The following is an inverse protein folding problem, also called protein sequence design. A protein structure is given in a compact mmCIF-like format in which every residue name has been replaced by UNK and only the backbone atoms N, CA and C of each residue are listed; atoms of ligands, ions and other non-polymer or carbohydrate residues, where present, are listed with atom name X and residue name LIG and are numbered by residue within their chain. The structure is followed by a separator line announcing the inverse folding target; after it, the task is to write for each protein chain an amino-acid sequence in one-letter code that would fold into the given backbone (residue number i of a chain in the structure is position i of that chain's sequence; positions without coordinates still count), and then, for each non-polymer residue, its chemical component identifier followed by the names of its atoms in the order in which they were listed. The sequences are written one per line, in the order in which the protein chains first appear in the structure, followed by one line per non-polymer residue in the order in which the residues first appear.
data_IF_442346691623
#
_entry.id   IF_442346691623
#
_cell.length_a   1.000
_cell.length_b   1.000
_cell.length_c   1.000
_cell.angle_alpha   90.00
_cell.angle_beta   90.00
_cell.angle_gamma   90.00
#
_symmetry.space_group_name_H-M   'P 1'
#
loop_
_entity.id
_entity.type
_entity.pdbx_description
1 polymer ?
#
# COMPACT_ATOMS: atom_id res chain seq x y z
N UNK A 1 26.23 3.60 -14.67
CA UNK A 1 26.79 4.64 -14.68
C UNK A 1 27.86 4.29 -13.23
N UNK A 2 28.87 4.75 -13.05
CA UNK A 2 29.45 4.96 -11.79
C UNK A 2 29.86 6.61 -11.66
N UNK A 3 29.52 6.91 -10.73
CA UNK A 3 29.66 9.13 -10.33
C UNK A 3 31.63 8.43 -10.79
N UNK A 4 32.15 9.63 -10.68
CA UNK A 4 33.54 10.06 -10.86
C UNK A 4 34.04 9.87 -10.06
N UNK A 5 33.90 9.35 -8.64
CA UNK A 5 34.69 8.99 -7.12
C UNK A 5 34.31 7.01 -7.08
N UNK A 6 33.82 6.62 -8.13
CA UNK A 6 33.45 5.07 -7.95
C UNK A 6 32.58 4.62 -6.83
N UNK A 7 31.74 5.83 -6.50
CA UNK A 7 30.29 5.25 -5.46
C UNK A 7 29.76 4.47 -6.52
N UNK A 8 28.87 3.42 -6.41
CA UNK A 8 27.11 3.09 -7.19
C UNK A 8 26.68 4.24 -6.78
N UNK A 9 25.81 4.80 -8.02
CA UNK A 9 24.61 5.33 -8.02
C UNK A 9 23.43 4.95 -7.33
N UNK A 10 23.26 5.36 -6.64
CA UNK A 10 21.40 4.95 -5.45
C UNK A 10 20.34 5.99 -6.00
N UNK A 11 19.84 4.48 -6.61
CA UNK A 11 18.38 4.78 -7.15
C UNK A 11 17.42 4.72 -6.17
N UNK A 12 16.82 5.40 -5.17
CA UNK A 12 15.73 5.37 -4.22
C UNK A 12 14.77 4.58 -4.82
N UNK A 13 14.32 5.15 -5.94
CA UNK A 13 13.21 4.32 -6.50
C UNK A 13 13.90 3.53 -7.87
N UNK A 14 14.25 2.47 -7.95
CA UNK A 14 15.40 1.96 -8.78
C UNK A 14 14.78 1.74 -10.27
N UNK A 15 13.58 1.98 -10.65
CA UNK A 15 13.15 1.24 -12.16
C UNK A 15 12.42 2.38 -12.39
N UNK A 16 11.64 3.44 -11.54
CA UNK A 16 11.04 4.89 -11.68
C UNK A 16 12.05 5.76 -12.02
N UNK A 17 13.07 5.53 -11.32
CA UNK A 17 14.34 6.40 -11.22
C UNK A 17 14.90 6.29 -12.40
N UNK A 18 15.58 5.25 -13.29
CA UNK A 18 16.33 4.89 -14.38
C UNK A 18 15.27 5.35 -15.47
N UNK A 19 13.94 4.86 -15.29
CA UNK A 19 12.80 5.40 -16.64
C UNK A 19 13.06 6.60 -16.91
N UNK A 20 12.51 7.55 -15.87
CA UNK A 20 12.33 9.14 -15.68
C UNK A 20 13.62 9.79 -16.10
N UNK A 21 15.19 9.27 -16.19
CA UNK A 21 16.39 9.46 -16.81
C UNK A 21 15.83 8.97 -18.25
N UNK A 22 16.25 7.92 -18.64
CA UNK A 22 16.29 7.37 -19.92
C UNK A 22 15.23 8.33 -20.86
N UNK A 23 13.74 8.57 -20.48
CA UNK A 23 12.71 9.12 -21.00
C UNK A 23 12.58 10.55 -20.83
N UNK A 24 13.65 11.23 -19.99
CA UNK A 24 13.66 12.79 -20.09
C UNK A 24 13.53 13.63 -21.29
N UNK A 25 12.23 13.85 -20.96
CA UNK A 25 11.82 14.98 -22.13
C UNK A 25 10.82 14.52 -23.67
N UNK A 26 10.35 12.84 -23.13
CA UNK A 26 10.43 12.28 -23.61
C UNK A 26 8.99 10.91 -23.31
N UNK A 27 8.43 11.78 -22.77
CA UNK A 27 6.86 11.79 -21.91
C UNK A 27 5.68 11.84 -22.50
N UNK A 28 4.87 11.27 -22.61
CA UNK A 28 3.58 11.68 -22.68
C UNK A 28 2.85 11.70 -21.33
N UNK A 29 2.74 13.25 -20.78
CA UNK A 29 1.61 13.07 -19.57
C UNK A 29 0.25 12.26 -19.58
N UNK A 30 -0.16 11.36 -19.02
CA UNK A 30 -1.64 10.97 -18.89
C UNK A 30 -1.96 11.72 -18.09
N UNK A 31 -3.41 12.14 -18.10
CA UNK A 31 -4.54 12.76 -17.11
C UNK A 31 -4.43 11.61 -15.98
N UNK A 32 -4.98 12.49 -14.64
CA UNK A 32 -4.30 11.84 -13.30
C UNK A 32 -5.37 10.60 -13.38
N UNK A 33 -6.26 10.81 -13.88
CA UNK A 33 -7.30 9.72 -13.45
C UNK A 33 -7.11 8.41 -13.99
N UNK A 34 -5.87 7.82 -14.96
CA UNK A 34 -5.48 6.86 -15.55
C UNK A 34 -4.23 6.66 -14.56
N UNK A 35 -4.18 7.13 -13.06
CA UNK A 35 -3.29 6.72 -12.50
C UNK A 35 -3.35 7.74 -11.09
N UNK A 36 -4.52 7.40 -10.33
CA UNK A 36 -5.36 7.68 -9.31
C UNK A 36 -4.18 7.08 -8.03
N UNK A 37 -3.11 7.34 -7.42
CA UNK A 37 -2.62 7.00 -6.62
C UNK A 37 -3.47 6.97 -5.45
N UNK A 38 -3.89 6.23 -4.52
CA UNK A 38 -4.28 5.86 -3.23
C UNK A 38 -3.42 5.06 -2.66
N UNK A 39 -3.13 5.75 -1.34
CA UNK A 39 -2.63 4.89 -0.30
C UNK A 39 -3.38 4.52 1.03
N UNK A 40 -3.58 3.02 1.33
CA UNK A 40 -4.18 3.04 2.53
C UNK A 40 -3.92 3.18 3.65
N UNK A 41 -3.06 3.53 3.79
CA UNK A 41 -1.80 4.35 5.29
C UNK A 41 -2.77 5.55 5.74
N UNK A 42 -3.31 6.15 4.95
CA UNK A 42 -3.98 7.34 4.99
C UNK A 42 -5.27 7.35 6.23
N UNK A 43 -5.60 5.70 5.49
CA UNK A 43 -6.80 5.25 6.45
C UNK A 43 -6.65 5.32 8.29
N UNK A 44 -5.14 5.14 8.60
CA UNK A 44 -4.33 4.78 10.16
C UNK A 44 -4.57 6.40 10.58
N UNK A 45 -4.88 7.22 9.72
CA UNK A 45 -4.82 8.86 10.59
C UNK A 45 -6.40 9.41 9.99
N UNK A 46 -7.11 8.76 9.21
CA UNK A 46 -8.69 9.11 8.78
C UNK A 46 -9.77 8.42 9.68
N UNK A 47 -10.63 9.70 10.71
CA UNK A 47 -11.14 8.84 11.50
C UNK A 47 -12.84 8.53 10.98
N UNK A 48 -12.76 9.09 9.60
CA UNK A 48 -14.08 9.03 8.77
C UNK A 48 -14.36 8.20 8.32
N UNK A 49 -12.57 7.51 7.44
CA UNK A 49 -12.38 6.81 6.46
C UNK A 49 -13.01 7.02 5.25
N UNK A 50 -13.49 8.23 5.20
CA UNK A 50 -14.26 8.92 4.07
C UNK A 50 -13.36 10.28 3.10
N UNK A 51 -11.94 10.45 3.44
CA UNK A 51 -11.26 11.56 2.66
C UNK A 51 -10.45 10.60 1.63
N UNK A 52 -11.03 9.32 1.43
CA UNK A 52 -10.36 8.80 -0.13
C UNK A 52 -11.58 9.24 -1.02
N UNK A 53 -12.99 9.77 -0.57
CA UNK A 53 -13.66 9.92 -1.39
C UNK A 53 -13.33 11.48 -2.21
N UNK A 54 -12.64 12.53 -1.65
CA UNK A 54 -11.65 13.34 -2.67
C UNK A 54 -10.51 12.79 -3.13
N UNK A 55 -10.15 11.91 -3.42
CA UNK A 55 -8.76 10.90 -4.08
C UNK A 55 -9.87 10.16 -5.08
N UNK A 56 -10.28 9.53 -4.96
CA UNK A 56 -11.04 8.34 -5.79
C UNK A 56 -12.61 9.04 -5.83
N UNK A 57 -12.76 9.39 -6.81
CA UNK A 57 -14.32 9.94 -7.75
C UNK A 57 -14.57 9.59 -8.71
N UNK A 58 -15.47 9.41 -9.50
CA UNK A 58 -16.76 9.56 -10.35
C UNK A 58 -15.56 9.22 -11.67
N UNK A 59 -14.52 10.31 -11.87
CA UNK A 59 -13.93 10.07 -13.25
C UNK A 59 -12.49 9.00 -13.28
N UNK A 60 -12.59 8.87 -12.00
CA UNK A 60 -11.29 7.83 -11.72
C UNK A 60 -10.85 6.78 -12.54
N UNK A 61 -10.22 6.26 -13.40
CA UNK A 61 -10.40 5.22 -14.53
C UNK A 61 -9.49 3.71 -14.15
N UNK A 62 -8.39 4.67 -13.38
CA UNK A 62 -7.30 3.50 -12.67
C UNK A 62 -7.27 3.99 -10.85
N UNK A 63 -7.22 3.25 -10.50
CA UNK A 63 -6.60 3.10 -8.87
C UNK A 63 -5.45 2.75 -8.86
N UNK A 64 -4.20 3.28 -8.53
CA UNK A 64 -2.63 2.63 -7.85
C UNK A 64 -3.02 2.56 -6.44
N UNK A 65 -3.32 1.66 -5.73
CA UNK A 65 -3.05 1.07 -4.16
C UNK A 65 -1.22 1.12 -3.81
N UNK A 66 -1.08 2.67 -3.84
CA UNK A 66 0.17 2.18 -3.55
C UNK A 66 0.80 2.02 -1.91
N UNK A 67 1.82 2.04 -1.41
CA UNK A 67 2.89 1.77 0.07
C UNK A 67 2.47 0.14 0.28
N UNK A 68 2.85 -0.01 1.52
CA UNK A 68 3.05 -1.08 2.13
C UNK A 68 1.81 -2.33 2.29
N UNK A 69 0.67 -1.48 2.68
CA UNK A 69 -0.41 -2.30 2.55
C UNK A 69 -1.24 -2.14 1.68
N UNK A 70 -1.26 -3.44 0.83
CA UNK A 70 -2.66 -3.70 -0.46
C UNK A 70 -3.78 -4.08 0.10
N UNK A 71 -4.92 -3.51 -0.83
CA UNK A 71 -6.09 -4.04 -0.65
C UNK A 71 -6.50 -6.07 -0.26
N UNK A 72 -5.42 -6.69 -0.89
CA UNK A 72 -5.96 -8.33 -0.43
C UNK A 72 -5.20 -8.34 0.61
N UNK A 73 -4.44 -7.57 1.69
CA UNK A 73 -4.15 -7.70 3.12
C UNK A 73 -5.67 -8.45 3.97
N UNK A 74 -4.91 -9.26 4.72
CA UNK A 74 -6.59 -9.45 5.55
C UNK A 74 -6.79 -7.92 6.66
N UNK A 75 -5.83 -7.22 7.19
CA UNK A 75 -6.45 -6.28 7.52
C UNK A 75 -7.09 -4.97 7.16
N UNK A 76 -6.61 -4.95 5.70
CA UNK A 76 -7.28 -3.78 4.50
C UNK A 76 -8.90 -3.84 4.34
N UNK A 77 -9.42 -3.81 5.56
CA UNK A 77 -10.70 -3.30 5.71
C UNK A 77 -11.69 -1.77 5.94
N UNK A 78 -11.40 -0.93 4.57
CA UNK A 78 -11.78 0.08 4.63
C UNK A 78 -12.87 0.52 3.58
N UNK A 79 -13.49 1.16 3.85
CA UNK A 79 -14.24 1.74 1.94
C UNK A 79 -14.04 2.24 0.84
N UNK A 80 -12.23 2.40 1.14
CA UNK A 80 -11.56 2.82 -0.14
C UNK A 80 -11.29 1.80 -0.66
N UNK A 81 -11.43 0.38 -0.12
CA UNK A 81 -11.09 -0.70 -0.35
C UNK A 81 -12.16 -1.89 -1.60
N UNK A 82 -13.28 -0.82 -1.80
CA UNK A 82 -14.48 -1.49 -2.32
C UNK A 82 -14.37 -1.84 -3.72
N UNK A 83 -13.58 -0.45 -4.47
CA UNK A 83 -13.22 -1.16 -6.04
C UNK A 83 -12.58 -2.22 -5.81
N UNK A 84 -11.07 -2.54 -5.28
CA UNK A 84 -10.60 -3.82 -5.53
C UNK A 84 -11.27 -5.37 -5.06
N UNK A 85 -12.44 -5.07 -4.10
CA UNK A 85 -13.23 -6.13 -3.55
C UNK A 85 -14.06 -6.56 -4.60
N UNK A 86 -14.82 -5.23 -5.25
CA UNK A 86 -15.55 -5.70 -6.21
C UNK A 86 -14.94 -5.92 -7.62
N UNK A 87 -14.00 -5.63 -7.83
CA UNK A 87 -13.33 -6.62 -8.78
C UNK A 87 -12.60 -7.93 -8.60
N UNK A 88 -12.33 -8.20 -7.62
CA UNK A 88 -11.64 -9.45 -6.91
C UNK A 88 -12.71 -10.60 -6.45
N UNK A 89 -14.02 -10.26 -6.32
CA UNK A 89 -15.03 -11.20 -6.36
C UNK A 89 -15.52 -11.06 -7.47
N UNK A 90 -15.15 -10.86 -8.46
CA UNK A 90 -15.34 -11.43 -10.07
C UNK A 90 -14.58 -12.23 -10.76
N UNK A 91 -13.11 -12.01 -10.02
CA UNK A 91 -12.06 -12.45 -10.88
C UNK A 91 -11.82 -14.12 -10.50
N UNK A 92 -11.58 -14.84 -10.99
CA UNK A 92 -10.82 -16.11 -10.96
C UNK A 92 -10.33 -16.72 -9.58
N UNK A 93 -9.45 -15.79 -9.13
CA UNK A 93 -9.69 -15.89 -7.91
C UNK A 93 -10.35 -14.87 -6.50
N UNK A 94 -11.58 -15.01 -7.03
CA UNK A 94 -12.38 -14.69 -5.71
C UNK A 94 -12.65 -15.77 -4.79
N UNK A 95 -12.01 -16.92 -4.64
CA UNK A 95 -12.11 -17.47 -3.26
C UNK A 95 -10.67 -17.83 -3.16
N UNK A 96 -9.61 -17.32 -2.97
CA UNK A 96 -8.45 -16.85 -2.72
C UNK A 96 -8.05 -16.29 -1.46
N UNK A 97 -7.66 -16.41 -0.10
CA UNK A 97 -7.62 -16.10 1.05
C UNK A 97 -6.81 -15.08 1.14
N UNK A 98 -7.38 -14.13 1.80
CA UNK A 98 -6.40 -12.56 1.88
C UNK A 98 -4.96 -12.68 2.80
N UNK A 99 -4.16 -12.10 1.86
CA UNK A 99 -2.77 -12.11 2.60
C UNK A 99 -2.43 -11.42 3.50
N UNK A 100 -2.08 -12.63 4.97
CA UNK A 100 -1.65 -12.31 6.42
C UNK A 100 -0.32 -11.99 6.07
N UNK A 101 0.08 -11.43 6.95
CA UNK A 101 1.73 -10.51 7.08
C UNK A 101 2.68 -12.01 7.48
N UNK A 102 3.63 -11.59 6.76
CA UNK A 102 4.94 -12.10 6.02
C UNK A 102 6.14 -11.30 7.00
N UNK A 103 6.16 -10.30 6.33
CA UNK A 103 7.22 -9.12 6.94
C UNK A 103 7.22 -8.69 8.00
N UNK A 104 8.30 -8.16 8.38
CA UNK A 104 8.41 -7.20 9.80
C UNK A 104 7.21 -5.94 9.74
N UNK A 105 7.34 -5.62 8.65
CA UNK A 105 6.60 -4.12 8.16
C UNK A 105 5.16 -4.15 7.92
N UNK A 106 4.76 -5.80 7.19
CA UNK A 106 3.57 -6.06 7.04
C UNK A 106 3.10 -6.23 8.49
N UNK A 107 3.79 -7.19 9.76
CA UNK A 107 3.38 -7.37 11.12
C UNK A 107 2.85 -5.87 11.66
N UNK A 108 3.82 -4.44 12.08
CA UNK A 108 3.69 -3.32 11.98
C UNK A 108 2.52 -2.76 11.65
N UNK A 109 2.17 -2.95 10.48
CA UNK A 109 1.16 -2.71 9.86
C UNK A 109 -0.44 -3.23 10.20
N UNK A 110 -0.40 -4.26 10.30
CA UNK A 110 -1.42 -5.12 11.05
C UNK A 110 -1.94 -4.84 11.92
N UNK A 111 -1.28 -4.74 13.14
CA UNK A 111 -1.58 -4.75 14.30
C UNK A 111 -2.04 -3.13 14.47
N UNK A 112 -1.94 -2.26 14.05
CA UNK A 112 -2.09 -0.77 13.82
C UNK A 112 -3.49 -0.59 13.38
N UNK A 113 -3.44 -1.15 12.23
CA UNK A 113 -5.23 -0.94 11.19
C UNK A 113 -6.00 -1.67 11.80
N UNK A 114 -5.43 -3.19 12.43
CA UNK A 114 -6.49 -3.68 14.02
C UNK A 114 -6.95 -2.82 14.80
N UNK A 115 -6.00 -1.81 15.32
CA UNK A 115 -6.21 -1.17 16.70
C UNK A 115 -7.40 -0.06 15.96
N UNK A 116 -7.03 0.56 15.27
CA UNK A 116 -7.57 1.73 14.30
C UNK A 116 -9.10 1.47 14.18
N UNK A 117 -9.25 0.22 13.64
CA UNK A 117 -10.63 -0.19 13.22
C UNK A 117 -11.37 -1.11 14.23
N UNK A 118 -10.80 -0.44 15.75
CA UNK A 118 -11.60 -0.99 17.04
C UNK A 118 -11.45 -2.50 17.20
N UNK A 119 -10.82 -3.39 16.51
CA UNK A 119 -10.62 -4.68 16.98
C UNK A 119 -9.36 -4.68 17.64
N UNK A 120 -9.67 -4.23 19.18
CA UNK A 120 -8.45 -3.96 20.17
C UNK A 120 -7.76 -5.37 20.64
N UNK A 121 -8.54 -6.53 21.03
CA UNK A 121 -7.88 -7.87 21.21
C UNK A 121 -7.60 -8.39 19.94
N UNK A 122 -7.61 -8.09 19.09
CA UNK A 122 -6.88 -8.91 18.06
C UNK A 122 -5.51 -8.09 17.44
N UNK A 123 -5.95 -6.76 17.56
CA UNK A 123 -4.79 -6.19 17.47
C UNK A 123 -3.65 -5.73 19.00
N UNK A 124 -4.27 -5.90 19.82
CA UNK A 124 -3.05 -6.17 21.13
C UNK A 124 -1.94 -7.42 21.09
N UNK A 125 -2.99 -8.65 20.52
CA UNK A 125 -2.50 -9.96 20.19
C UNK A 125 -1.09 -9.88 18.93
N UNK A 126 -1.71 -8.85 17.61
CA UNK A 126 -1.21 -8.68 16.62
C UNK A 126 0.15 -8.02 17.29
N UNK A 127 0.18 -6.81 18.23
CA UNK A 127 1.11 -6.07 18.61
C UNK A 127 1.76 -6.59 19.46
N UNK A 128 1.62 -7.51 20.35
CA UNK A 128 2.91 -8.59 21.06
C UNK A 128 3.34 -9.30 20.37
N UNK A 129 2.60 -9.90 18.98
CA UNK A 129 3.68 -10.83 18.24
C UNK A 129 4.54 -10.10 17.94
N UNK A 130 3.91 -8.76 16.68
CA UNK A 130 5.18 -8.03 16.74
C UNK A 130 5.97 -7.74 17.20
N UNK A 131 6.44 -7.33 18.38
CA UNK A 131 7.64 -7.01 19.29
C UNK A 131 7.70 -8.23 20.04
N UNK A 132 7.87 -9.11 19.62
CA UNK A 132 8.13 -10.50 19.77
C UNK A 132 9.12 -11.04 18.94
N UNK A 133 8.54 -10.45 17.88
CA UNK A 133 9.52 -11.19 16.59
C UNK A 133 10.56 -9.96 16.13
N UNK A 134 9.95 -8.79 16.72
CA UNK A 134 10.94 -7.86 16.43
C UNK A 134 12.55 -7.73 17.10
N UNK A 135 12.17 -8.60 18.50
CA UNK A 135 13.06 -8.42 19.95
C UNK A 135 14.28 -9.51 19.18
N UNK A 136 13.37 -11.08 18.67
CA UNK A 136 14.07 -12.24 17.99
C UNK A 136 14.98 -11.77 16.24
N UNK A 137 14.63 -10.40 16.01
CA UNK A 137 14.99 -10.36 14.55
C UNK A 137 16.24 -9.31 14.94
N UNK A 138 16.70 -9.78 15.99
CA UNK A 138 18.24 -8.90 16.11
C UNK A 138 19.26 -9.92 16.28
#
# INVERSE_FOLDING_TARGET
MTDSDGSATFFKYPDQDVLNILLRDKVYFLPREYNTIYTIKSELSDKTHEKYLNIIHADTKLIHYTGATKPWHAWANYPSVIYYTNAFIKSPWKDAPAKDARTMVEYKKRYKHLLVQKHYLRGAIAGVAYLYRKILAK
#
